data_IF_674448965362
#
_entry.id   IF_674448965362
#
_cell.length_a   1.000
_cell.length_b   1.000
_cell.length_c   1.000
_cell.angle_alpha   90.00
_cell.angle_beta   90.00
_cell.angle_gamma   90.00
#
_symmetry.space_group_name_H-M   'P 1'
#
loop_
_entity.id
_entity.type
_entity.pdbx_description
1 polymer ?
#
# COMPACT_ATOMS: atom_id res chain seq x y z
N UNK A 1 -9.52 -8.23 47.34
CA UNK A 1 -10.53 -6.79 47.58
C UNK A 1 -8.73 -6.18 47.32
N UNK A 2 -8.80 -4.94 46.70
CA UNK A 2 -8.15 -3.61 46.31
C UNK A 2 -8.83 -2.31 45.60
N UNK A 3 -9.67 -2.09 46.12
CA UNK A 3 -10.35 -0.62 45.20
C UNK A 3 -9.38 0.53 45.40
N UNK A 4 -8.99 1.02 44.26
CA UNK A 4 -8.48 2.71 44.09
C UNK A 4 -8.94 3.14 42.67
N UNK A 5 -10.48 3.94 43.77
CA UNK A 5 -10.63 5.26 43.29
C UNK A 5 -10.61 6.35 42.07
N UNK A 6 -12.05 6.20 41.64
CA UNK A 6 -12.39 6.91 40.48
C UNK A 6 -11.75 8.30 40.91
N UNK A 7 -11.68 8.95 40.10
CA UNK A 7 -11.31 10.67 40.00
C UNK A 7 -12.38 11.20 38.94
N UNK A 8 -13.53 11.25 39.53
CA UNK A 8 -14.68 12.75 38.48
C UNK A 8 -14.50 13.39 38.86
N UNK A 9 -14.20 14.62 37.39
CA UNK A 9 -14.64 15.78 37.46
C UNK A 9 -15.60 16.38 36.64
N UNK A 10 -16.34 17.28 37.08
CA UNK A 10 -17.50 17.60 36.13
C UNK A 10 -17.50 19.13 35.70
N UNK A 11 -18.06 18.96 34.63
CA UNK A 11 -18.64 20.37 34.09
C UNK A 11 -18.35 21.82 34.19
N UNK A 12 -18.24 22.48 33.24
CA UNK A 12 -18.62 23.82 32.75
C UNK A 12 -19.75 23.73 31.59
N UNK A 13 -20.63 24.15 32.09
CA UNK A 13 -21.17 24.64 30.63
C UNK A 13 -21.59 26.04 29.82
N UNK A 14 -22.04 26.43 29.19
CA UNK A 14 -22.44 27.55 28.89
C UNK A 14 -21.83 28.72 28.02
N UNK A 15 -21.66 29.07 26.68
CA UNK A 15 -23.06 29.78 26.24
C UNK A 15 -23.45 29.65 24.82
N UNK A 16 -24.76 30.28 24.41
CA UNK A 16 -25.54 30.10 23.27
C UNK A 16 -24.74 31.55 22.40
N UNK A 17 -25.20 31.50 20.81
CA UNK A 17 -24.78 32.43 19.95
C UNK A 17 -25.54 31.98 18.86
N UNK A 18 -26.35 32.35 18.57
CA UNK A 18 -27.17 32.22 17.38
C UNK A 18 -27.24 33.50 16.46
N UNK A 19 -26.28 33.96 15.34
CA UNK A 19 -26.41 35.29 14.71
C UNK A 19 -26.68 35.16 13.57
N UNK A 20 -28.06 35.21 12.38
CA UNK A 20 -28.38 35.55 11.09
C UNK A 20 -27.76 36.99 11.03
N UNK A 21 -27.45 37.16 9.88
CA UNK A 21 -28.19 38.05 9.39
C UNK A 21 -27.21 38.48 7.60
N UNK A 22 -27.78 38.16 6.14
CA UNK A 22 -27.90 38.91 5.57
C UNK A 22 -26.82 39.49 4.54
N UNK A 23 -27.45 38.96 3.49
CA UNK A 23 -27.09 39.56 1.88
C UNK A 23 -27.26 40.55 1.47
N UNK A 24 -26.51 41.56 1.34
CA UNK A 24 -27.20 42.37 -0.06
C UNK A 24 -26.23 41.65 -1.57
N UNK A 25 -27.58 42.07 -2.54
CA UNK A 25 -27.24 42.02 -3.95
C UNK A 25 -26.41 43.34 -4.06
N UNK A 26 -25.40 43.60 -5.07
CA UNK A 26 -25.48 44.38 -5.94
C UNK A 26 -24.81 44.25 -7.36
N UNK A 27 -25.74 44.29 -8.44
CA UNK A 27 -24.95 44.05 -10.32
C UNK A 27 -24.39 45.31 -10.17
N UNK A 28 -23.49 45.10 -10.76
CA UNK A 28 -22.62 46.14 -11.84
C UNK A 28 -22.17 45.52 -13.12
N UNK A 29 -22.58 45.40 -14.11
CA UNK A 29 -22.17 45.45 -15.74
C UNK A 29 -20.93 46.23 -15.87
N UNK A 30 -20.47 46.03 -16.53
CA UNK A 30 -19.44 46.47 -18.16
C UNK A 30 -18.76 46.14 -18.96
N UNK A 31 -19.51 45.88 -20.66
CA UNK A 31 -19.36 46.16 -21.62
C UNK A 31 -18.07 45.49 -22.07
N UNK A 32 -17.41 44.73 -22.41
CA UNK A 32 -16.35 44.84 -23.43
C UNK A 32 -16.41 43.33 -24.49
N UNK A 33 -16.29 43.84 -25.67
CA UNK A 33 -16.48 42.68 -26.56
C UNK A 33 -15.23 42.96 -26.91
N UNK A 34 -14.34 42.06 -27.30
CA UNK A 34 -13.75 41.50 -28.61
C UNK A 34 -12.48 39.89 -28.60
N UNK A 35 -12.37 39.38 -29.18
CA UNK A 35 -12.42 38.12 -29.40
C UNK A 35 -10.69 37.65 -29.43
N UNK A 36 -10.27 36.39 -28.36
CA UNK A 36 -9.18 35.68 -28.25
C UNK A 36 -9.35 34.70 -27.97
N UNK A 37 -8.89 34.17 -29.67
CA UNK A 37 -8.62 32.27 -30.00
C UNK A 37 -7.66 31.36 -28.74
N UNK A 38 -8.63 30.43 -28.83
CA UNK A 38 -7.24 29.16 -28.77
C UNK A 38 -6.31 29.10 -28.11
N UNK A 39 -6.73 28.61 -26.72
CA UNK A 39 -5.63 27.58 -25.85
C UNK A 39 -6.52 26.51 -25.13
N UNK A 40 -7.54 25.64 -25.48
CA UNK A 40 -7.30 24.51 -25.35
C UNK A 40 -5.69 24.44 -25.17
N UNK A 41 -5.38 24.03 -23.81
CA UNK A 41 -4.58 23.64 -22.86
C UNK A 41 -5.06 22.28 -22.60
N UNK A 42 -4.51 21.34 -23.81
CA UNK A 42 -4.33 20.24 -23.80
C UNK A 42 -3.17 20.02 -22.88
N UNK A 43 -4.12 19.61 -21.59
CA UNK A 43 -3.10 18.50 -20.90
C UNK A 43 -3.19 16.94 -21.59
N UNK A 44 -2.03 17.18 -23.02
CA UNK A 44 -1.66 16.01 -22.73
C UNK A 44 -1.02 15.78 -22.26
N UNK A 45 -1.22 14.52 -21.19
CA UNK A 45 -0.43 13.99 -20.16
C UNK A 45 0.42 13.16 -21.40
N UNK A 46 1.39 13.13 -21.21
CA UNK A 46 2.68 12.38 -21.69
C UNK A 46 2.43 11.44 -21.30
N UNK A 47 1.77 10.45 -21.97
CA UNK A 47 1.78 8.88 -22.08
C UNK A 47 3.26 8.29 -22.69
N UNK A 48 3.88 8.13 -21.71
CA UNK A 48 5.41 7.85 -21.42
C UNK A 48 4.89 6.19 -21.72
N UNK A 49 4.83 6.04 -23.04
CA UNK A 49 4.78 4.46 -23.16
C UNK A 49 5.25 3.74 -22.10
N UNK A 50 5.24 3.02 -20.91
CA UNK A 50 5.84 2.43 -19.68
C UNK A 50 6.20 1.23 -19.90
N UNK A 51 6.66 0.79 -21.56
CA UNK A 51 6.87 -0.50 -22.03
C UNK A 51 7.78 -0.65 -21.03
N UNK A 52 7.86 -0.97 -20.35
CA UNK A 52 9.27 -1.71 -18.74
C UNK A 52 9.61 -2.59 -19.91
N UNK A 53 11.11 -3.37 -20.28
CA UNK A 53 11.51 -4.36 -20.49
C UNK A 53 11.07 -5.59 -20.01
N UNK A 54 10.71 -6.76 -20.85
CA UNK A 54 9.82 -7.66 -20.87
C UNK A 54 10.52 -8.49 -19.82
N UNK A 55 9.90 -8.60 -18.40
CA UNK A 55 10.05 -10.01 -17.26
C UNK A 55 10.85 -10.79 -17.86
N UNK A 56 11.98 -11.77 -17.94
CA UNK A 56 12.50 -12.77 -18.21
C UNK A 56 11.32 -13.72 -17.83
N UNK A 57 11.11 -14.88 -18.97
CA UNK A 57 9.71 -15.62 -18.83
C UNK A 57 10.04 -17.13 -17.70
N UNK A 58 11.13 -16.84 -17.15
CA UNK A 58 11.62 -17.57 -16.38
C UNK A 58 10.84 -17.16 -15.01
N UNK A 59 10.69 -15.68 -14.51
CA UNK A 59 11.06 -15.30 -13.20
C UNK A 59 9.21 -15.20 -13.35
N UNK A 60 8.68 -15.19 -14.36
CA UNK A 60 7.29 -14.90 -14.40
C UNK A 60 6.27 -16.32 -14.39
N UNK A 61 6.76 -17.37 -14.58
CA UNK A 61 6.70 -18.76 -14.41
C UNK A 61 6.83 -19.39 -12.92
N UNK A 62 8.23 -18.92 -12.45
CA UNK A 62 8.43 -18.91 -11.07
C UNK A 62 7.26 -18.39 -9.85
N UNK A 63 6.69 -17.11 -10.44
CA UNK A 63 6.08 -16.58 -9.35
C UNK A 63 4.92 -17.55 -9.74
N UNK A 64 4.49 -17.69 -11.23
CA UNK A 64 3.29 -18.25 -11.36
C UNK A 64 2.97 -20.03 -10.09
N UNK A 65 4.18 -20.33 -10.51
CA UNK A 65 3.99 -21.51 -10.02
C UNK A 65 4.45 -21.37 -8.57
N UNK A 66 4.98 -20.43 -7.65
CA UNK A 66 4.59 -19.71 -6.71
C UNK A 66 2.93 -19.53 -6.08
N UNK A 67 2.19 -19.76 -7.01
CA UNK A 67 0.86 -19.51 -6.92
C UNK A 67 0.35 -17.91 -6.72
N UNK A 68 1.17 -17.06 -6.82
CA UNK A 68 1.63 -15.48 -6.64
C UNK A 68 0.00 -15.08 -8.01
N UNK A 69 -0.68 -14.09 -7.49
CA UNK A 69 -1.84 -13.80 -8.14
C UNK A 69 -1.52 -12.50 -8.16
N UNK A 70 -2.02 -11.93 -9.54
CA UNK A 70 -1.96 -10.23 -10.16
C UNK A 70 -2.63 -10.09 -10.51
N UNK A 71 -3.42 -8.43 -9.83
CA UNK A 71 -4.64 -8.05 -10.19
C UNK A 71 -3.87 -7.17 -11.87
N UNK A 72 -5.29 -7.51 -12.92
CA UNK A 72 -4.87 -6.67 -14.08
C UNK A 72 -4.18 -5.30 -14.37
N UNK A 73 -4.51 -4.69 -12.69
CA UNK A 73 -3.58 -3.19 -13.24
C UNK A 73 -2.55 -3.38 -13.05
N UNK A 74 -1.59 -4.52 -12.86
CA UNK A 74 -0.23 -4.67 -12.70
C UNK A 74 0.58 -5.13 -14.34
N UNK A 75 -0.19 -5.28 -14.99
CA UNK A 75 0.23 -5.44 -16.37
C UNK A 75 -0.08 -3.68 -17.20
N UNK A 76 -0.23 -2.95 -16.22
CA UNK A 76 -1.22 -1.49 -17.12
C UNK A 76 -0.18 -0.88 -17.55
N UNK A 77 0.43 -0.16 -18.37
CA UNK A 77 1.04 1.54 -18.59
C UNK A 77 0.49 2.53 -18.85
N UNK A 78 -0.72 2.54 -18.47
CA UNK A 78 -1.32 3.68 -18.61
C UNK A 78 -1.54 4.43 -16.72
N UNK A 79 -1.13 5.66 -16.64
CA UNK A 79 -1.54 5.96 -15.07
C UNK A 79 -3.19 6.13 -14.93
N UNK A 80 -3.82 6.25 -13.43
CA UNK A 80 -3.09 5.45 -12.29
C UNK A 80 -2.62 4.38 -12.40
N UNK A 81 -1.50 3.83 -12.30
CA UNK A 81 -1.72 1.76 -12.17
C UNK A 81 -1.78 1.86 -11.07
N UNK A 82 -2.98 0.70 -11.03
CA UNK A 82 -3.15 -0.07 -9.45
C UNK A 82 -3.02 -1.55 -9.26
N UNK A 83 -1.82 -1.70 -9.00
CA UNK A 83 -1.71 -3.13 -9.07
C UNK A 83 -1.94 -3.80 -7.51
N UNK A 84 -2.80 -5.13 -7.70
CA UNK A 84 -2.51 -5.94 -6.38
C UNK A 84 -1.66 -6.96 -6.29
N UNK A 85 -0.77 -7.59 -5.80
CA UNK A 85 -0.16 -8.59 -5.55
C UNK A 85 -1.06 -9.52 -4.18
N UNK A 86 -1.71 -10.62 -4.44
CA UNK A 86 -2.12 -11.43 -3.48
C UNK A 86 -1.37 -12.88 -3.19
N UNK A 87 -0.99 -13.04 -2.02
CA UNK A 87 0.04 -14.28 -2.22
C UNK A 87 1.31 -14.02 -2.25
N UNK A 88 1.87 -13.14 -1.59
CA UNK A 88 2.99 -12.62 -2.26
C UNK A 88 3.90 -14.11 -2.02
N UNK A 89 4.91 -14.25 -2.42
CA UNK A 89 6.20 -15.45 -2.14
C UNK A 89 6.75 -15.03 -0.74
N UNK A 90 6.36 -15.88 0.23
CA UNK A 90 6.84 -15.68 1.45
C UNK A 90 7.83 -16.94 1.76
N UNK A 91 8.28 -17.51 1.18
CA UNK A 91 9.39 -18.86 1.39
C UNK A 91 10.78 -18.42 0.76
N UNK A 92 11.01 -16.96 0.69
CA UNK A 92 12.35 -16.35 1.35
C UNK A 92 12.27 -15.24 1.69
N UNK A 93 13.54 -14.59 1.38
CA UNK A 93 13.96 -13.83 1.85
C UNK A 93 13.64 -12.03 1.62
N UNK A 94 13.67 -12.59 -0.23
CA UNK A 94 14.13 -11.61 -1.40
C UNK A 94 13.59 -12.43 -2.63
N UNK A 95 12.35 -11.34 -3.06
CA UNK A 95 11.79 -12.08 -4.68
C UNK A 95 11.74 -10.54 -5.51
N UNK A 96 12.05 -10.63 -6.52
CA UNK A 96 11.95 -10.02 -7.63
C UNK A 96 10.62 -9.83 -8.37
N UNK A 97 9.74 -9.01 -8.26
CA UNK A 97 8.21 -8.80 -9.00
C UNK A 97 8.66 -8.03 -10.32
N UNK A 98 7.51 -8.96 -11.38
CA UNK A 98 7.78 -8.21 -12.78
C UNK A 98 6.82 -6.86 -12.88
N UNK A 99 6.92 -6.10 -11.66
CA UNK A 99 6.79 -5.04 -11.98
C UNK A 99 7.63 -3.91 -11.66
N UNK A 100 7.60 -2.70 -12.41
CA UNK A 100 8.33 -2.00 -12.47
C UNK A 100 8.06 -0.50 -11.94
N UNK A 101 9.24 0.30 -11.33
CA UNK A 101 9.25 1.61 -11.48
C UNK A 101 9.61 2.09 -12.31
N UNK A 102 9.41 3.81 -12.94
CA UNK A 102 10.23 4.32 -13.71
C UNK A 102 11.08 5.60 -12.38
N UNK A 103 11.53 6.51 -12.72
CA UNK A 103 12.25 7.70 -12.14
C UNK A 103 10.98 8.67 -12.19
N UNK A 104 10.65 9.30 -10.90
CA UNK A 104 9.77 9.97 -10.68
C UNK A 104 8.14 9.66 -10.48
N UNK A 105 8.07 8.48 -10.32
CA UNK A 105 6.52 8.05 -10.09
C UNK A 105 6.75 8.29 -9.17
N UNK A 106 5.15 8.64 -8.73
CA UNK A 106 4.63 8.94 -7.44
C UNK A 106 4.10 7.60 -6.64
N UNK A 107 4.36 6.63 -5.53
CA UNK A 107 3.72 5.69 -5.26
C UNK A 107 3.32 5.62 -3.65
N UNK A 108 2.30 5.38 -3.38
CA UNK A 108 1.67 4.69 -2.78
C UNK A 108 1.48 3.16 -2.28
N UNK A 109 2.00 2.48 -1.13
CA UNK A 109 1.59 1.59 -0.83
C UNK A 109 0.96 0.58 0.08
N UNK A 110 -0.14 -0.05 0.01
CA UNK A 110 -1.14 -0.29 0.83
C UNK A 110 -0.89 -2.46 1.32
N UNK A 111 -0.95 -2.33 2.23
CA UNK A 111 -0.41 -3.81 2.52
C UNK A 111 -1.21 -4.69 3.97
N UNK A 112 -1.50 -5.82 3.34
CA UNK A 112 -2.56 -6.77 4.78
C UNK A 112 -2.87 -7.94 5.04
N UNK A 113 -3.25 -8.31 5.28
CA UNK A 113 -3.45 -10.00 5.45
C UNK A 113 -3.05 -10.83 6.48
N UNK A 114 -3.00 -12.17 6.02
CA UNK A 114 -2.03 -13.03 7.24
C UNK A 114 -1.16 -14.14 6.21
N UNK A 115 -0.28 -14.36 6.48
CA UNK A 115 0.55 -15.58 6.25
C UNK A 115 0.73 -16.96 7.06
N UNK A 116 0.85 -17.60 6.67
CA UNK A 116 1.36 -19.26 7.52
C UNK A 116 2.93 -18.72 7.45
N UNK A 117 3.50 -19.05 8.77
CA UNK A 117 4.86 -19.22 9.58
C UNK A 117 5.37 -20.70 10.03
N UNK A 118 4.35 -21.85 8.99
CA UNK A 118 5.11 -23.20 9.86
C UNK A 118 4.72 -23.21 11.20
N UNK A 119 6.01 -24.38 11.67
CA UNK A 119 5.73 -24.52 13.33
C UNK A 119 4.75 -25.38 13.91
N UNK A 120 4.31 -25.43 14.90
CA UNK A 120 3.69 -25.76 16.24
C UNK A 120 2.58 -24.81 16.52
N UNK A 121 1.23 -25.00 16.63
CA UNK A 121 0.24 -23.95 17.60
C UNK A 121 -0.39 -23.40 16.67
N UNK A 122 -0.62 -21.59 16.91
CA UNK A 122 -0.90 -20.96 15.78
C UNK A 122 -0.02 -20.20 15.25
N UNK A 123 0.03 -20.50 13.91
CA UNK A 123 1.20 -20.47 13.04
C UNK A 123 0.88 -19.07 12.02
N UNK A 124 -0.26 -18.76 12.09
CA UNK A 124 -0.43 -17.37 11.19
C UNK A 124 -0.70 -15.82 11.97
N UNK A 125 0.54 -15.38 11.14
CA UNK A 125 0.53 -14.04 11.46
C UNK A 125 0.39 -12.89 10.81
N UNK A 126 0.15 -11.43 11.07
CA UNK A 126 -0.36 -10.50 10.37
C UNK A 126 1.23 -10.22 9.79
N UNK A 127 0.50 -10.17 8.33
CA UNK A 127 1.75 -9.73 7.23
C UNK A 127 2.47 -8.49 7.40
N UNK A 128 2.00 -7.18 7.67
CA UNK A 128 2.58 -5.89 8.31
C UNK A 128 3.23 -5.93 9.45
N UNK A 129 2.25 -6.28 10.22
CA UNK A 129 2.31 -5.98 11.63
C UNK A 129 1.92 -7.45 13.17
N UNK A 130 2.58 -8.27 12.95
CA UNK A 130 2.62 -9.65 13.50
C UNK A 130 2.70 -9.30 14.76
N UNK A 131 2.07 -10.06 15.85
CA UNK A 131 2.05 -10.18 17.12
C UNK A 131 3.01 -10.63 17.59
N UNK A 132 3.64 -9.90 18.46
CA UNK A 132 4.89 -10.64 19.85
C UNK A 132 5.68 -11.56 19.40
N UNK A 133 6.56 -11.25 17.96
CA UNK A 133 7.08 -12.33 17.43
C UNK A 133 8.69 -11.91 17.32
N UNK A 134 8.89 -10.41 18.29
CA UNK A 134 10.44 -10.16 18.06
C UNK A 134 11.03 -9.67 17.18
N UNK A 135 10.43 -9.03 15.79
CA UNK A 135 10.60 -8.30 14.63
C UNK A 135 10.96 -9.28 13.53
N UNK A 136 10.02 -11.16 14.13
CA UNK A 136 10.24 -11.96 12.65
C UNK A 136 9.19 -11.76 12.36
N UNK A 137 8.89 -12.21 11.29
CA UNK A 137 7.31 -12.93 10.64
C UNK A 137 6.55 -11.35 9.37
N UNK A 138 7.58 -10.83 8.73
CA UNK A 138 6.87 -9.80 8.71
C UNK A 138 7.23 -9.44 7.31
N UNK A 139 6.25 -8.82 5.96
CA UNK A 139 6.39 -8.34 4.90
C UNK A 139 7.81 -7.35 4.45
N UNK A 140 8.62 -7.58 3.78
CA UNK A 140 9.34 -6.33 3.00
C UNK A 140 9.43 -6.15 1.94
N UNK A 141 9.86 -5.04 1.97
CA UNK A 141 9.32 -3.93 0.23
C UNK A 141 10.74 -3.01 -0.11
N UNK A 142 11.09 -3.36 -1.30
CA UNK A 142 11.81 -2.31 -1.89
C UNK A 142 11.28 -1.58 -3.00
N UNK A 143 10.99 0.12 -3.02
CA UNK A 143 10.56 1.07 -4.29
C UNK A 143 12.17 1.47 -4.30
N UNK A 144 12.43 1.50 -5.60
CA UNK A 144 14.06 1.82 -5.95
C UNK A 144 13.88 2.88 -6.06
N UNK A 145 15.19 3.66 -5.02
CA UNK A 145 15.44 5.35 -4.36
C UNK A 145 14.26 5.52 -3.59
N UNK A 146 13.50 5.29 -3.11
CA UNK A 146 12.62 5.48 -2.01
C UNK A 146 12.64 5.18 -0.93
N UNK A 147 13.13 3.48 -0.68
CA UNK A 147 12.43 2.89 0.96
C UNK A 147 14.05 2.42 1.67
N UNK A 148 15.17 2.55 0.61
CA UNK A 148 16.40 1.66 1.05
C UNK A 148 15.86 0.37 0.04
N UNK A 149 16.85 -0.53 0.48
CA UNK A 149 16.82 -1.91 0.17
C UNK A 149 15.92 -2.75 1.61
N UNK A 150 14.81 -3.38 1.11
CA UNK A 150 14.02 -4.64 1.75
C UNK A 150 13.43 -3.89 3.03
N UNK A 151 13.06 -3.06 3.04
CA UNK A 151 12.15 -2.50 4.29
C UNK A 151 11.13 -2.90 4.87
N UNK A 152 10.79 -3.02 6.00
CA UNK A 152 9.81 -3.64 6.95
C UNK A 152 8.12 -2.50 6.50
N UNK A 153 7.47 -3.28 5.78
CA UNK A 153 6.25 -3.27 5.21
C UNK A 153 5.42 -2.26 6.35
N UNK A 154 5.55 -2.41 7.63
CA UNK A 154 5.16 -1.47 8.68
C UNK A 154 5.48 0.23 8.35
N UNK A 155 6.68 0.38 8.06
CA UNK A 155 6.92 1.73 8.21
C UNK A 155 7.28 1.70 6.28
N UNK A 156 6.12 1.41 5.77
CA UNK A 156 6.38 1.68 4.39
C UNK A 156 4.62 2.63 3.74
N UNK A 157 3.82 1.13 4.51
CA UNK A 157 2.40 0.91 3.99
C UNK A 157 1.87 2.70 4.42
N UNK A 158 0.63 3.20 3.54
CA UNK A 158 0.10 4.19 3.78
C UNK A 158 1.13 5.99 3.61
N UNK A 159 1.84 5.97 3.01
CA UNK A 159 3.10 6.96 2.88
C UNK A 159 3.44 7.12 1.48
N UNK A 160 3.21 7.91 0.79
CA UNK A 160 3.65 8.92 0.04
C UNK A 160 5.06 8.44 -0.27
N UNK A 161 5.34 7.75 -1.46
CA UNK A 161 6.82 7.97 -1.97
C UNK A 161 7.03 8.78 -3.54
N UNK A 162 8.24 9.07 -3.48
CA UNK A 162 8.45 9.37 -4.97
C UNK A 162 10.02 8.55 -5.41
N UNK A 163 9.69 7.54 -6.68
CA UNK A 163 10.60 6.53 -7.04
C UNK A 163 12.38 7.62 -7.44
N UNK A 164 12.99 7.12 -7.08
CA UNK A 164 14.83 8.14 -7.44
C UNK A 164 15.24 7.15 -8.37
N UNK A 165 16.46 7.88 -8.73
CA UNK A 165 17.16 6.70 -9.12
C UNK A 165 17.06 6.63 -10.98
N UNK A 166 17.68 5.23 -10.82
CA UNK A 166 17.15 5.12 -12.41
C UNK A 166 15.73 4.21 -12.20
N UNK A 167 14.99 4.15 -11.56
CA UNK A 167 13.48 3.49 -10.87
C UNK A 167 14.46 1.83 -10.82
N UNK A 168 13.37 0.70 -11.22
CA UNK A 168 13.60 -0.44 -11.38
C UNK A 168 12.63 -1.57 -10.84
N UNK A 169 12.97 -2.74 -10.69
CA UNK A 169 11.47 -3.49 -10.22
C UNK A 169 11.07 -3.57 -8.74
N UNK A 170 9.78 -3.82 -8.88
CA UNK A 170 9.88 -4.37 -7.19
C UNK A 170 10.38 -5.63 -6.57
N UNK A 171 10.81 -5.34 -5.50
CA UNK A 171 11.03 -6.57 -4.47
C UNK A 171 10.22 -6.35 -3.48
N UNK A 172 9.52 -7.40 -3.22
CA UNK A 172 8.83 -8.09 -2.12
C UNK A 172 9.42 -9.35 -1.00
N UNK A 173 9.86 -9.12 -0.19
CA UNK A 173 10.48 -10.07 0.71
C UNK A 173 9.61 -10.30 2.03
N UNK A 174 10.12 -11.28 2.73
CA UNK A 174 9.47 -11.93 4.15
C UNK A 174 10.45 -12.39 4.63
N UNK A 175 10.63 -11.55 6.41
CA UNK A 175 11.62 -11.77 7.55
C UNK A 175 10.79 -12.89 8.35
N UNK A 176 11.81 -14.09 8.40
CA UNK A 176 11.67 -15.47 8.60
C UNK A 176 12.61 -15.97 9.14
N UNK A 177 13.18 -16.87 10.14
CA UNK A 177 14.32 -17.48 10.45
C UNK A 177 13.92 -19.06 9.66
N UNK A 178 12.74 -19.53 9.47
CA UNK A 178 12.83 -20.70 8.71
C UNK A 178 11.99 -20.19 7.39
N UNK A 179 12.37 -20.73 6.11
CA UNK A 179 11.17 -20.22 4.78
C UNK A 179 10.31 -21.30 4.30
N UNK A 180 10.69 -23.20 4.67
CA UNK A 180 10.85 -23.91 3.73
C UNK A 180 8.96 -24.49 4.14
N UNK A 181 8.57 -24.04 5.58
CA UNK A 181 6.76 -24.33 5.91
C UNK A 181 5.80 -23.08 5.77
N UNK A 182 6.40 -22.11 5.19
CA UNK A 182 5.70 -20.72 4.89
C UNK A 182 4.77 -21.05 4.04
N UNK A 183 3.65 -20.13 3.78
CA UNK A 183 2.59 -20.44 3.33
C UNK A 183 0.97 -19.89 3.09
N UNK A 184 0.40 -20.73 2.69
CA UNK A 184 -1.02 -20.20 2.69
C UNK A 184 -2.10 -21.18 2.23
N UNK A 185 -2.14 -22.11 2.94
CA UNK A 185 -2.98 -23.52 3.03
C UNK A 185 -3.69 -24.16 3.86
N UNK A 186 -2.95 -24.04 5.28
CA UNK A 186 -4.14 -24.31 6.53
C UNK A 186 -4.06 -23.15 7.70
N UNK A 187 -4.75 -22.55 7.43
CA UNK A 187 -5.85 -21.19 8.07
C UNK A 187 -6.13 -21.58 9.23
N UNK A 188 -5.64 -20.93 10.53
CA UNK A 188 -5.66 -20.73 11.88
C UNK A 188 -5.65 -19.02 12.62
N UNK A 189 -6.73 -18.94 13.48
CA UNK A 189 -6.69 -16.98 13.98
C UNK A 189 -5.32 -16.65 14.34
N UNK A 190 -4.24 -17.14 14.56
CA UNK A 190 -3.30 -16.31 14.78
C UNK A 190 -3.41 -16.13 16.65
N UNK A 191 -2.00 -15.73 16.88
CA UNK A 191 -2.05 -15.57 18.38
C UNK A 191 -2.66 -14.09 18.63
N UNK A 192 -3.60 -14.50 19.74
CA UNK A 192 -4.48 -13.37 19.72
C UNK A 192 -5.49 -12.90 19.01
N UNK A 193 -6.01 -13.74 18.20
CA UNK A 193 -6.95 -13.68 16.86
C UNK A 193 -6.57 -12.70 16.01
N UNK A 194 -5.28 -12.99 15.74
CA UNK A 194 -4.86 -11.31 14.96
C UNK A 194 -5.26 -11.73 13.60
N UNK A 195 -5.26 -13.04 13.11
CA UNK A 195 -5.64 -13.50 11.52
C UNK A 195 -7.08 -13.43 11.48
N UNK A 196 -8.17 -14.09 12.60
CA UNK A 196 -9.79 -13.90 12.85
C UNK A 196 -10.13 -13.29 11.65
N UNK A 197 -11.21 -14.03 10.24
CA UNK A 197 -11.64 -13.71 9.80
C UNK A 197 -10.92 -12.64 9.00
N UNK A 198 -9.42 -12.64 8.63
CA UNK A 198 -8.42 -12.21 7.92
C UNK A 198 -8.57 -12.76 6.14
N UNK A 199 -7.92 -12.21 5.55
CA UNK A 199 -7.65 -12.79 3.78
C UNK A 199 -6.22 -12.93 4.23
N UNK A 200 -5.92 -13.81 3.02
CA UNK A 200 -4.10 -13.91 2.99
C UNK A 200 -3.66 -12.50 2.41
N UNK A 201 -2.26 -12.61 2.32
CA UNK A 201 -1.71 -11.35 2.49
C UNK A 201 -1.70 -10.90 1.36
N UNK A 202 -1.41 -9.66 1.01
CA UNK A 202 -1.69 -8.86 -0.33
C UNK A 202 -0.91 -7.54 0.27
N UNK A 203 -0.16 -6.88 -1.39
CA UNK A 203 0.14 -5.76 -1.62
C UNK A 203 -0.45 -4.88 -2.68
N UNK A 204 -1.03 -3.78 -1.89
CA UNK A 204 -1.49 -3.50 -3.82
C UNK A 204 -0.87 -1.88 -3.49
N UNK A 205 -0.11 -1.87 -4.88
CA UNK A 205 0.76 -0.54 -5.02
C UNK A 205 -0.23 0.56 -6.37
N UNK A 206 -0.18 2.08 -6.11
CA UNK A 206 -0.72 2.64 -6.69
C UNK A 206 0.48 3.71 -6.82
N UNK A 207 0.28 3.95 -8.36
CA UNK A 207 1.03 4.68 -9.07
C UNK A 207 0.26 5.63 -9.68
N UNK A 208 0.94 6.87 -9.64
CA UNK A 208 0.41 8.28 -10.14
C UNK A 208 1.08 9.04 -10.96
#
# INVERSE_FOLDING_TARGET
MRKRMMAVIAVAALTTGAAASTAPLASAAATGSAPAAAAQASHRASSVNRDVRRVPTALSAALSAAGVRYSPGCSSTTLPIDCTISEPVVTQHETTYPFSFLPGDHVTVTAGGCVQTGGRGLTWKRYVDPASDGDLYHGLITVPGATGDLQRLVNVVGRPYVVGGRGGSLKLGYEDDGYSDNGYTAHDDGTGNQCLNSVNAFVRIVVS
#
